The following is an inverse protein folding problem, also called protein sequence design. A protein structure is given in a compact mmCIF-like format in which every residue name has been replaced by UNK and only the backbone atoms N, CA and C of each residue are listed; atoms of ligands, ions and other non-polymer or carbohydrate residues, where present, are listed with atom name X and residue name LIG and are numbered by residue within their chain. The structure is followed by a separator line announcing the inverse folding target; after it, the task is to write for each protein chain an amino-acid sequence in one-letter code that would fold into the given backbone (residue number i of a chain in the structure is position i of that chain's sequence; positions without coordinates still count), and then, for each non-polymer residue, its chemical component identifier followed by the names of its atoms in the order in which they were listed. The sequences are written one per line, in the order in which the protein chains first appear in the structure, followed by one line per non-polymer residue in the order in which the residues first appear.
data_IF_497955960295
#
_entry.id   IF_497955960295
#
_cell.length_a   1.000
_cell.length_b   1.000
_cell.length_c   1.000
_cell.angle_alpha   90.00
_cell.angle_beta   90.00
_cell.angle_gamma   90.00
#
_symmetry.space_group_name_H-M   'P 1'
#
loop_
_entity.id
_entity.type
_entity.pdbx_description
1 polymer ?
#
# COMPACT_ATOMS: atom_id res chain seq x y z
N UNK A 1 -0.57 -4.11 12.73
CA UNK A 1 0.14 -5.44 11.93
C UNK A 1 -0.81 -6.30 10.65
N UNK A 2 -0.95 -5.61 9.99
CA UNK A 2 -1.86 -6.78 8.82
C UNK A 2 -0.80 -7.97 8.41
N UNK A 3 -1.90 -9.06 8.39
CA UNK A 3 -1.68 -10.27 8.28
C UNK A 3 -2.28 -10.93 6.70
N UNK A 4 -1.63 -10.94 5.50
CA UNK A 4 -2.49 -11.59 4.53
C UNK A 4 -1.92 -12.94 4.13
N UNK A 5 -2.55 -13.85 3.85
CA UNK A 5 -2.53 -14.84 2.67
C UNK A 5 -3.83 -14.84 1.71
N UNK A 6 -2.50 -14.96 0.19
CA UNK A 6 -3.96 -15.14 -0.51
C UNK A 6 -2.97 -16.55 -1.36
N UNK A 7 -4.24 -17.30 -1.92
CA UNK A 7 -4.09 -18.54 -2.45
C UNK A 7 -4.68 -18.04 -3.74
N UNK A 8 -3.66 -17.91 -4.96
CA UNK A 8 -3.88 -17.92 -6.39
C UNK A 8 -3.73 -19.03 -7.27
N UNK A 9 -3.96 -19.19 -8.18
CA UNK A 9 -4.18 -20.33 -9.20
C UNK A 9 -4.32 -19.67 -10.34
N UNK A 10 -3.94 -20.36 -11.80
CA UNK A 10 -4.10 -20.30 -13.05
C UNK A 10 -4.53 -20.78 -13.38
N UNK A 11 -5.23 -21.69 -14.95
CA UNK A 11 -4.68 -22.60 -15.71
C UNK A 11 -3.38 -22.52 -16.64
N UNK A 12 -2.99 -24.00 -17.12
CA UNK A 12 -1.78 -23.92 -17.51
C UNK A 12 -1.70 -22.77 -19.02
N UNK A 13 -0.66 -22.21 -19.22
CA UNK A 13 -0.51 -21.16 -20.27
C UNK A 13 0.66 -22.57 -21.55
N UNK A 14 -0.23 -22.77 -22.63
CA UNK A 14 0.60 -24.43 -23.24
C UNK A 14 2.03 -24.69 -23.41
N UNK A 15 2.46 -23.77 -22.85
CA UNK A 15 4.41 -23.74 -22.90
C UNK A 15 5.12 -24.45 -21.80
N UNK A 16 4.41 -25.09 -20.79
CA UNK A 16 4.73 -24.96 -19.49
C UNK A 16 4.58 -26.44 -18.68
N UNK A 17 3.29 -26.83 -19.03
CA UNK A 17 2.89 -28.21 -17.99
C UNK A 17 1.89 -28.11 -16.75
N UNK A 18 0.78 -28.15 -17.03
CA UNK A 18 0.00 -27.89 -15.51
C UNK A 18 -0.72 -26.92 -15.19
N UNK A 19 -1.72 -26.80 -13.88
CA UNK A 19 -2.05 -25.74 -13.66
C UNK A 19 -1.21 -25.00 -12.62
N UNK A 20 -1.19 -23.71 -12.71
CA UNK A 20 -0.35 -23.15 -11.78
C UNK A 20 -1.18 -22.80 -10.29
N UNK A 21 -0.08 -22.77 -9.38
CA UNK A 21 -0.73 -22.20 -7.61
C UNK A 21 0.05 -21.94 -6.92
N UNK A 22 0.03 -21.18 -6.13
CA UNK A 22 0.93 -21.01 -4.98
C UNK A 22 0.04 -20.09 -3.84
N UNK A 23 1.17 -19.74 -2.80
CA UNK A 23 0.33 -18.79 -2.18
C UNK A 23 1.34 -17.08 -1.96
N UNK A 24 0.42 -16.60 -1.59
CA UNK A 24 0.73 -14.97 -1.29
C UNK A 24 0.49 -14.33 0.06
N UNK A 25 2.22 -14.84 0.79
CA UNK A 25 2.02 -14.28 2.23
C UNK A 25 2.48 -12.56 2.72
N UNK A 26 1.76 -11.73 3.03
CA UNK A 26 2.61 -10.56 3.89
C UNK A 26 2.20 -10.03 5.18
N UNK A 27 3.22 -9.95 5.76
CA UNK A 27 2.97 -9.41 7.27
C UNK A 27 3.70 -8.03 7.11
N UNK A 28 2.81 -7.35 7.08
CA UNK A 28 3.15 -5.35 6.94
C UNK A 28 2.63 -4.58 8.03
N UNK A 29 3.38 -3.55 7.98
CA UNK A 29 3.02 -1.95 9.37
C UNK A 29 2.93 -1.25 9.07
N UNK A 30 2.41 -0.63 9.40
CA UNK A 30 2.24 0.80 8.88
C UNK A 30 2.55 1.52 10.20
N UNK A 31 3.89 2.36 10.25
CA UNK A 31 4.51 3.19 10.88
C UNK A 31 3.95 4.50 11.21
N UNK A 32 3.91 4.90 12.06
CA UNK A 32 3.09 6.32 12.15
C UNK A 32 3.40 7.46 12.62
N UNK A 33 3.84 8.83 12.56
CA UNK A 33 3.97 9.52 13.53
C UNK A 33 3.92 10.85 12.97
N UNK A 34 2.55 11.85 13.96
CA UNK A 34 2.15 12.70 13.58
C UNK A 34 2.53 14.22 14.63
N UNK A 35 2.94 14.96 14.29
CA UNK A 35 3.01 16.15 14.78
C UNK A 35 2.06 17.36 14.62
N UNK A 36 1.65 17.89 15.49
CA UNK A 36 0.70 18.79 15.66
C UNK A 36 1.51 20.23 15.50
N UNK A 37 0.71 20.82 14.38
CA UNK A 37 2.08 21.89 14.03
C UNK A 37 1.30 23.47 14.47
N UNK A 38 -0.12 23.33 14.84
CA UNK A 38 -0.76 23.81 15.74
C UNK A 38 -2.39 23.49 16.15
N UNK A 39 -2.95 24.04 17.21
CA UNK A 39 -4.20 23.85 17.24
C UNK A 39 -5.34 23.08 16.47
N UNK A 40 -5.17 23.54 14.98
CA UNK A 40 -5.78 22.74 14.06
C UNK A 40 -5.06 22.59 12.46
N UNK A 41 -3.89 22.38 13.10
CA UNK A 41 -3.17 21.32 12.03
C UNK A 41 -2.14 20.58 12.46
N UNK A 42 -2.16 19.12 11.68
CA UNK A 42 -1.04 18.19 11.77
C UNK A 42 -0.48 17.56 10.95
N UNK A 43 0.80 17.58 11.30
CA UNK A 43 1.74 16.62 9.72
C UNK A 43 1.77 15.45 10.15
N UNK A 44 1.74 14.37 9.53
CA UNK A 44 1.52 13.27 9.86
C UNK A 44 2.21 12.16 8.93
N UNK A 45 3.44 11.54 8.84
CA UNK A 45 4.12 10.56 8.24
C UNK A 45 3.78 9.27 8.48
N UNK A 46 3.50 8.91 7.41
CA UNK A 46 3.38 6.60 7.45
C UNK A 46 4.42 5.84 6.46
N UNK A 47 4.83 4.89 7.24
CA UNK A 47 5.76 4.37 6.42
C UNK A 47 5.29 2.90 6.14
N UNK A 48 4.91 2.76 5.42
CA UNK A 48 4.37 0.99 5.02
C UNK A 48 6.32 -0.16 5.39
N UNK A 49 6.47 -0.98 6.12
CA UNK A 49 7.41 -2.00 6.34
C UNK A 49 6.68 -3.51 6.30
N UNK A 50 8.11 -4.47 6.10
CA UNK A 50 7.45 -5.55 6.18
C UNK A 50 8.01 -6.53 5.39
N UNK A 51 7.16 -7.75 5.10
CA UNK A 51 7.82 -9.03 4.25
C UNK A 51 6.58 -9.28 3.80
N UNK A 52 6.95 -9.64 2.33
CA UNK A 52 6.01 -10.50 1.16
C UNK A 52 7.01 -11.39 1.06
N UNK A 53 6.09 -12.43 0.84
CA UNK A 53 6.61 -13.62 0.12
C UNK A 53 5.84 -14.45 -0.54
N UNK A 54 5.80 -15.07 -1.99
CA UNK A 54 5.48 -16.03 -2.86
C UNK A 54 6.00 -17.52 -2.84
N UNK A 55 5.30 -18.22 -2.28
CA UNK A 55 5.88 -19.56 -2.30
C UNK A 55 4.87 -20.15 -3.70
N UNK A 56 5.76 -20.92 -5.00
CA UNK A 56 5.40 -22.06 -5.69
C UNK A 56 5.89 -23.20 -5.96
N UNK A 57 4.84 -24.43 -5.59
CA UNK A 57 4.77 -25.75 -5.09
C UNK A 57 5.18 -26.63 -6.07
N UNK A 58 6.05 -25.92 -6.98
CA UNK A 58 6.62 -26.76 -8.03
C UNK A 58 7.90 -26.63 -8.62
N UNK A 59 8.56 -27.28 -9.60
CA UNK A 59 9.80 -26.75 -10.60
C UNK A 59 9.87 -25.29 -10.54
N UNK A 60 10.74 -24.19 -10.20
CA UNK A 60 10.94 -23.36 -10.46
C UNK A 60 11.41 -22.58 -12.21
N UNK A 61 10.63 -21.65 -12.14
CA UNK A 61 11.33 -20.87 -13.86
C UNK A 61 11.36 -19.73 -13.20
N UNK A 62 11.45 -18.83 -14.49
CA UNK A 62 11.64 -17.72 -14.45
C UNK A 62 10.38 -16.79 -14.26
N UNK A 63 9.09 -17.39 -14.59
CA UNK A 63 7.54 -17.24 -14.33
C UNK A 63 6.99 -17.30 -13.25
N UNK A 64 7.56 -18.75 -12.50
CA UNK A 64 6.88 -19.36 -11.37
C UNK A 64 8.37 -19.71 -10.41
N UNK A 65 7.98 -19.21 -9.21
CA UNK A 65 9.43 -19.07 -8.42
C UNK A 65 9.21 -18.79 -6.83
N UNK A 66 10.01 -18.81 -5.82
CA UNK A 66 9.55 -18.57 -4.44
C UNK A 66 10.37 -16.87 -4.83
N UNK A 67 9.39 -16.09 -4.26
CA UNK A 67 9.56 -14.84 -4.10
C UNK A 67 9.77 -13.66 -2.75
N UNK A 68 10.83 -13.21 -2.35
CA UNK A 68 10.46 -12.55 -0.80
C UNK A 68 11.29 -10.85 -0.99
N UNK A 69 10.43 -10.02 -0.48
CA UNK A 69 10.49 -8.92 -0.14
C UNK A 69 10.49 -7.95 1.15
N UNK A 70 11.48 -7.67 1.32
CA UNK A 70 11.66 -7.05 2.92
C UNK A 70 11.84 -5.80 2.88
N UNK A 71 11.86 -4.94 3.55
CA UNK A 71 12.07 -3.65 3.65
C UNK A 71 10.55 -2.57 3.49
N UNK A 72 10.74 -1.17 3.56
CA UNK A 72 9.93 -0.16 3.50
C UNK A 72 9.29 -0.68 2.26
N UNK A 73 7.81 -0.24 2.37
CA UNK A 73 7.07 -0.12 0.85
C UNK A 73 6.86 1.69 0.83
N UNK A 74 5.70 2.00 0.31
CA UNK A 74 5.08 3.62 0.12
C UNK A 74 5.28 3.90 1.61
N UNK A 75 6.20 5.69 1.61
CA UNK A 75 6.03 6.94 2.27
C UNK A 75 4.63 7.64 2.14
N UNK A 76 3.50 7.79 2.78
CA UNK A 76 3.07 8.85 2.82
C UNK A 76 3.16 9.99 4.21
N UNK A 77 2.55 11.19 3.62
CA UNK A 77 2.75 12.62 3.85
C UNK A 77 1.66 13.13 4.29
N UNK A 78 1.18 13.19 5.10
CA UNK A 78 -0.47 14.06 5.03
C UNK A 78 -0.53 15.20 5.68
N UNK A 79 -0.96 16.64 5.21
CA UNK A 79 -1.21 17.40 6.48
C UNK A 79 -2.23 17.65 6.49
N UNK A 80 -2.97 17.37 7.38
CA UNK A 80 -4.38 17.17 8.08
C UNK A 80 -5.14 18.36 8.65
N UNK A 81 -6.06 19.41 8.20
CA UNK A 81 -7.10 20.29 9.28
C UNK A 81 -8.16 19.74 9.94
N UNK A 82 -7.96 20.20 11.27
CA UNK A 82 -9.34 19.93 12.15
C UNK A 82 -10.38 20.82 11.78
N UNK A 83 -11.04 20.45 11.11
CA UNK A 83 -12.30 21.72 9.91
C UNK A 83 -13.13 21.81 11.46
N UNK A 84 -13.59 20.25 12.28
CA UNK A 84 -14.23 20.88 13.41
C UNK A 84 -14.02 20.02 15.07
N UNK A 85 -14.39 20.47 16.18
CA UNK A 85 -14.15 20.04 16.80
C UNK A 85 -14.59 20.47 18.21
N UNK A 86 -16.33 19.46 18.43
CA UNK A 86 -16.98 20.19 19.11
C UNK A 86 -16.87 19.58 20.54
N UNK A 87 -16.17 20.61 21.92
CA UNK A 87 -16.31 20.16 22.95
C UNK A 87 -16.55 19.85 24.31
N UNK A 88 -17.61 20.29 23.86
CA UNK A 88 -18.57 20.75 25.41
C UNK A 88 -20.08 19.33 24.88
N UNK A 89 -19.88 18.59 25.47
CA UNK A 89 -21.43 17.48 25.56
C UNK A 89 -20.58 16.23 24.25
N UNK A 90 -21.59 15.55 24.14
CA UNK A 90 -21.80 14.65 22.95
C UNK A 90 -21.44 15.33 21.51
N UNK A 91 -20.72 15.45 20.51
CA UNK A 91 -20.06 15.65 19.81
C UNK A 91 -19.50 15.72 18.51
N UNK A 92 -18.71 16.22 17.35
CA UNK A 92 -17.87 15.45 16.29
C UNK A 92 -16.91 16.34 16.05
N UNK A 93 -15.75 15.23 15.95
CA UNK A 93 -14.29 15.98 15.25
C UNK A 93 -14.09 15.68 13.46
N UNK A 94 -13.94 16.55 13.08
CA UNK A 94 -13.74 16.52 11.42
C UNK A 94 -12.49 16.91 11.16
N UNK A 95 -11.90 15.93 10.36
CA UNK A 95 -10.20 16.34 9.42
C UNK A 95 -11.00 15.74 8.34
N UNK A 96 -9.98 17.07 7.57
CA UNK A 96 -9.87 16.63 6.13
C UNK A 96 -7.97 17.04 5.61
N UNK A 97 -7.62 15.87 5.22
CA UNK A 97 -6.07 15.51 4.76
C UNK A 97 -6.12 15.97 3.42
N UNK A 98 -4.38 16.19 2.78
CA UNK A 98 -4.01 16.38 2.12
C UNK A 98 -2.54 15.98 1.48
N UNK A 99 -2.13 15.20 0.96
CA UNK A 99 -0.38 15.17 1.00
C UNK A 99 -0.18 14.29 -0.54
N UNK A 100 1.17 13.22 -0.30
CA UNK A 100 1.61 13.13 -1.82
C UNK A 100 2.10 11.20 -0.97
N UNK A 101 2.05 10.29 -1.69
CA UNK A 101 2.78 9.52 -1.22
C UNK A 101 3.86 9.26 -1.72
N UNK A 102 4.99 9.01 -1.51
CA UNK A 102 6.50 8.79 -2.17
C UNK A 102 6.79 7.13 -2.24
N UNK A 103 7.36 6.96 -3.23
CA UNK A 103 7.79 5.11 -3.73
C UNK A 103 9.04 4.99 -2.67
N UNK A 104 9.38 3.79 -2.21
CA UNK A 104 10.62 3.47 -2.09
C UNK A 104 11.54 3.05 -2.74
N UNK A 105 12.74 2.78 -2.78
CA UNK A 105 13.46 1.67 -3.54
C UNK A 105 13.13 -0.08 -3.97
N UNK A 106 11.66 -0.17 -3.05
CA UNK A 106 11.82 -1.19 -2.86
C UNK A 106 10.61 -1.24 -3.61
N UNK A 107 10.81 -1.05 -5.10
CA UNK A 107 9.71 -1.05 -6.68
C UNK A 107 10.30 -1.83 -8.14
N UNK A 108 9.31 -1.79 -8.69
CA UNK A 108 10.08 -2.45 -9.67
C UNK A 108 10.83 -1.68 -11.04
N UNK A 109 11.98 -2.20 -11.18
CA UNK A 109 13.05 -1.69 -11.41
C UNK A 109 13.23 -1.72 -13.20
N UNK A 110 12.03 -3.02 -13.54
CA UNK A 110 12.15 -2.71 -15.11
C UNK A 110 10.52 -3.47 -15.25
N UNK A 111 10.39 -3.42 -16.60
CA UNK A 111 9.01 -3.98 -17.37
C UNK A 111 9.18 -5.01 -17.10
N UNK A 112 8.65 -6.19 -16.32
CA UNK A 112 8.56 -7.67 -15.88
C UNK A 112 7.66 -7.92 -17.03
N UNK A 113 6.64 -7.60 -17.40
CA UNK A 113 6.28 -8.12 -18.99
C UNK A 113 7.38 -8.54 -20.26
N UNK A 114 7.68 -7.59 -20.81
CA UNK A 114 8.70 -6.95 -21.54
C UNK A 114 9.84 -8.46 -21.12
N UNK A 115 11.08 -8.17 -19.93
CA UNK A 115 11.62 -9.01 -19.32
C UNK A 115 11.55 -10.76 -19.53
N UNK A 116 10.30 -10.66 -18.93
CA UNK A 116 9.11 -12.41 -19.18
C UNK A 116 9.50 -12.55 -20.91
N UNK A 117 8.72 -11.81 -21.58
CA UNK A 117 8.86 -12.24 -23.13
C UNK A 117 10.67 -12.55 -23.81
N UNK A 118 11.13 -11.90 -23.29
CA UNK A 118 12.84 -12.39 -23.31
C UNK A 118 13.57 -12.98 -22.70
N UNK A 119 12.93 -13.95 -21.98
CA UNK A 119 13.04 -15.27 -21.84
C UNK A 119 13.85 -14.20 -20.03
N UNK A 120 13.96 -13.37 -19.45
CA UNK A 120 14.72 -12.56 -18.63
C UNK A 120 14.11 -12.96 -17.24
N UNK A 121 15.13 -12.99 -16.17
CA UNK A 121 14.59 -12.59 -14.91
C UNK A 121 13.98 -11.20 -14.87
N UNK A 122 13.04 -11.61 -13.54
CA UNK A 122 12.37 -10.70 -13.28
C UNK A 122 11.31 -10.51 -11.74
N UNK A 123 10.94 -9.72 -11.49
CA UNK A 123 10.26 -9.37 -10.33
C UNK A 123 8.95 -9.70 -10.13
N UNK A 124 8.13 -10.39 -9.72
CA UNK A 124 6.30 -10.58 -9.99
C UNK A 124 5.77 -9.38 -8.83
N UNK A 125 6.24 -9.39 -7.69
CA UNK A 125 6.10 -8.13 -7.14
C UNK A 125 6.71 -7.62 -6.61
N UNK A 126 6.49 -6.10 -5.66
CA UNK A 126 7.36 -5.41 -4.72
C UNK A 126 6.67 -4.77 -4.17
N UNK A 127 7.12 -4.24 -2.43
CA UNK A 127 6.65 -3.43 -1.27
C UNK A 127 6.08 -2.13 -1.88
N UNK A 128 6.41 -1.46 -2.89
CA UNK A 128 6.35 -0.17 -2.99
C UNK A 128 5.75 -0.71 -4.85
N UNK A 129 5.17 0.31 -4.95
CA UNK A 129 4.37 0.87 -6.01
C UNK A 129 5.00 1.50 -7.54
N UNK A 130 6.19 2.29 -6.73
CA UNK A 130 7.41 2.63 -8.07
C UNK A 130 6.50 4.55 -8.52
N UNK A 131 5.72 4.78 -8.26
CA UNK A 131 5.22 5.81 -8.97
C UNK A 131 4.59 6.57 -7.44
N UNK A 132 4.80 8.30 -7.73
CA UNK A 132 4.10 9.18 -6.90
C UNK A 132 2.61 9.12 -6.74
N UNK A 133 2.10 9.56 -5.89
CA UNK A 133 0.85 9.50 -5.48
C UNK A 133 0.02 10.80 -4.81
N UNK A 134 -0.92 11.38 -5.28
CA UNK A 134 -1.66 12.60 -4.56
C UNK A 134 -2.61 11.58 -3.28
N UNK A 135 -2.65 12.24 -2.51
CA UNK A 135 -3.43 11.37 -1.05
C UNK A 135 -4.21 12.64 -0.94
N UNK A 136 -5.39 12.02 -0.67
CA UNK A 136 -6.32 12.44 0.17
C UNK A 136 -7.33 12.12 1.54
N UNK A 137 -7.56 12.69 2.41
CA UNK A 137 -8.01 11.68 3.36
C UNK A 137 -9.10 12.74 4.34
N UNK A 138 -10.48 12.15 4.60
CA UNK A 138 -11.23 12.41 5.01
C UNK A 138 -11.41 11.51 6.16
N UNK A 139 -11.94 12.56 7.60
CA UNK A 139 -12.00 11.62 8.55
C UNK A 139 -13.26 12.23 9.55
N UNK A 140 -13.91 11.27 10.27
CA UNK A 140 -15.30 11.28 11.21
C UNK A 140 -15.01 11.08 12.44
N UNK A 141 -15.23 11.32 13.25
CA UNK A 141 -15.41 10.64 14.83
C UNK A 141 -16.57 11.36 15.85
N UNK A 142 -17.28 10.98 15.80
CA UNK A 142 -18.66 10.87 17.24
C UNK A 142 -18.12 11.11 18.40
N UNK A 143 -18.37 11.73 19.18
CA UNK A 143 -18.24 11.34 20.81
C UNK A 143 -19.42 11.43 21.21
N UNK A 144 -20.28 10.04 22.10
CA UNK A 144 -20.93 9.90 22.46
C UNK A 144 -20.50 10.31 24.45
N UNK A 145 -21.95 10.25 24.96
CA UNK A 145 -21.59 10.12 26.67
C UNK A 145 -20.87 8.88 26.96
N UNK A 146 -20.80 7.69 26.25
CA UNK A 146 -20.01 6.94 26.69
C UNK A 146 -18.60 6.52 26.42
N UNK A 147 -17.43 5.86 26.63
CA UNK A 147 -16.19 5.53 26.55
C UNK A 147 -16.27 5.57 24.86
N UNK A 148 -16.76 4.93 24.26
CA UNK A 148 -16.69 4.84 22.54
C UNK A 148 -16.96 6.13 22.20
N UNK A 149 -16.02 6.10 20.88
CA UNK A 149 -15.85 7.04 20.04
C UNK A 149 -16.23 6.71 18.58
N UNK A 150 -17.13 6.15 18.21
CA UNK A 150 -17.66 5.63 16.80
C UNK A 150 -17.16 6.74 15.84
N UNK A 151 -16.14 6.45 14.61
CA UNK A 151 -15.91 7.13 13.42
C UNK A 151 -15.43 5.90 12.51
N UNK A 152 -14.94 7.33 11.44
CA UNK A 152 -14.23 6.11 10.09
C UNK A 152 -13.36 7.12 9.60
N UNK A 153 -12.47 6.85 8.44
CA UNK A 153 -11.24 7.69 8.06
C UNK A 153 -11.47 6.79 6.41
N UNK A 154 -11.75 7.90 5.57
CA UNK A 154 -11.50 7.26 4.15
C UNK A 154 -10.04 8.24 3.80
N UNK A 155 -9.09 7.18 2.89
CA UNK A 155 -8.41 7.43 2.51
C UNK A 155 -8.16 6.96 1.14
N UNK A 156 -7.76 8.37 0.05
CA UNK A 156 -7.82 7.92 -1.61
C UNK A 156 -6.19 8.45 -2.14
N UNK A 157 -5.96 7.03 -2.63
CA UNK A 157 -4.47 7.77 -3.11
C UNK A 157 -4.22 7.54 -5.37
N UNK A 158 -3.96 8.42 -5.45
CA UNK A 158 -4.26 8.84 -7.05
C UNK A 158 -3.19 8.75 -7.47
N UNK A 159 -2.39 7.97 -8.69
CA UNK A 159 -1.32 8.21 -8.91
C UNK A 159 -1.07 9.17 -9.81
N UNK A 160 -0.09 10.19 -9.91
CA UNK A 160 0.08 11.26 -10.63
C UNK A 160 0.40 11.26 -11.98
N UNK A 161 1.46 9.99 -11.82
CA UNK A 161 2.42 10.02 -12.91
C UNK A 161 2.65 8.23 -13.32
N UNK A 162 3.29 7.70 -14.67
CA UNK A 162 3.62 6.84 -14.79
C UNK A 162 5.30 7.20 -14.48
N UNK A 163 6.09 5.85 -14.18
CA UNK A 163 7.14 6.07 -13.17
C UNK A 163 7.77 5.62 -14.69
N UNK A 164 9.12 5.56 -14.36
CA UNK A 164 10.43 5.63 -15.68
C UNK A 164 10.69 4.12 -16.12
N UNK A 165 9.61 3.30 -15.64
CA UNK A 165 9.32 1.79 -16.62
C UNK A 165 8.19 1.46 -17.17
N UNK A 166 7.12 2.62 -17.51
CA UNK A 166 6.21 2.98 -18.34
C UNK A 166 4.85 2.02 -17.02
N UNK A 167 4.63 1.87 -15.59
CA UNK A 167 3.75 1.66 -14.96
C UNK A 167 3.22 2.66 -14.21
N UNK A 168 1.88 2.58 -14.38
CA UNK A 168 1.17 3.67 -13.70
C UNK A 168 -0.17 2.63 -12.85
N UNK A 169 -0.14 2.29 -11.67
CA UNK A 169 -1.49 1.43 -10.82
C UNK A 169 -3.04 2.37 -11.14
N UNK A 170 -3.81 1.79 -10.64
CA UNK A 170 -5.01 2.12 -10.56
C UNK A 170 -5.20 3.21 -9.29
N UNK A 171 -6.58 3.63 -9.51
CA UNK A 171 -6.97 4.29 -8.09
C UNK A 171 -7.35 3.32 -7.32
#
# INVERSE_FOLDING_TARGET
MMVQNIEWWHSELKAYGGDHKGNLNSSLAEVNATYGISDNWNLSVDVMTGIRSMDFYRDANIHHRDENKKGMGDTRITLRHLVENTTFGPGQRIFIGGGLVLPSSNSLTENPFALGSEGKEHSHFNLSEGVVKGHAEFQYFRRSEGSIFPGGVLKVDVPLETNQYGFKPGV
#
